data_IF_175436133609
#
_entry.id   IF_175436133609
#
_cell.length_a   1.000
_cell.length_b   1.000
_cell.length_c   1.000
_cell.angle_alpha   90.00
_cell.angle_beta   90.00
_cell.angle_gamma   90.00
#
_symmetry.space_group_name_H-M   'P 1'
#
loop_
_entity.id
_entity.type
_entity.pdbx_description
1 polymer ?
#
# COMPACT_ATOMS: atom_id res chain seq x y z
N UNK A 1 -13.44 -5.64 -22.73
CA UNK A 1 -11.98 -5.94 -22.47
C UNK A 1 -11.70 -5.37 -21.11
N UNK A 2 -11.19 -5.90 -20.26
CA UNK A 2 -10.73 -5.16 -18.98
C UNK A 2 -10.35 -3.78 -18.83
N UNK A 3 -10.98 -3.22 -18.59
CA UNK A 3 -11.20 -1.57 -19.19
C UNK A 3 -9.87 -0.87 -18.73
N UNK A 4 -8.57 -1.34 -18.43
CA UNK A 4 -6.77 -1.06 -17.67
C UNK A 4 -5.96 -1.09 -18.99
N UNK A 5 -6.30 -2.11 -19.63
CA UNK A 5 -5.20 -2.12 -20.86
C UNK A 5 -5.27 -1.34 -21.85
N UNK A 6 -6.11 -0.78 -22.11
CA UNK A 6 -6.32 0.50 -23.23
C UNK A 6 -4.56 1.49 -23.27
N UNK A 7 -4.94 2.41 -21.87
CA UNK A 7 -3.62 2.85 -21.17
C UNK A 7 -2.80 3.20 -21.41
N UNK A 8 -2.50 1.40 -20.71
CA UNK A 8 -0.98 1.23 -20.64
C UNK A 8 0.44 1.34 -21.78
N UNK A 9 -0.69 0.86 -22.80
CA UNK A 9 -0.17 1.54 -24.08
C UNK A 9 0.43 2.91 -25.01
N UNK A 10 -0.57 3.39 -23.90
CA UNK A 10 -0.62 5.23 -24.54
C UNK A 10 0.73 5.74 -23.46
N UNK A 11 1.26 5.07 -22.21
CA UNK A 11 2.10 5.56 -21.48
C UNK A 11 3.72 5.54 -22.37
N UNK A 12 4.26 6.47 -22.37
CA UNK A 12 5.83 5.95 -22.67
C UNK A 12 6.72 5.49 -22.04
N UNK A 13 7.07 4.19 -22.38
CA UNK A 13 8.05 3.31 -21.83
C UNK A 13 9.67 4.15 -20.69
N UNK A 14 9.47 5.34 -21.42
CA UNK A 14 10.78 6.13 -20.60
C UNK A 14 10.24 6.87 -19.12
N UNK A 15 8.77 6.33 -18.81
CA UNK A 15 8.75 6.94 -17.61
C UNK A 15 7.81 5.42 -16.73
N UNK A 16 7.81 4.20 -16.81
CA UNK A 16 7.54 3.30 -16.58
C UNK A 16 7.94 2.87 -15.44
N UNK A 17 8.00 3.24 -14.63
CA UNK A 17 8.78 3.02 -13.21
C UNK A 17 9.27 1.83 -12.88
N UNK A 18 9.12 0.48 -13.89
CA UNK A 18 9.69 -0.70 -13.51
C UNK A 18 10.80 -0.84 -14.95
N UNK A 19 11.33 -0.26 -15.65
CA UNK A 19 11.65 0.24 -16.86
C UNK A 19 13.11 0.72 -16.19
N UNK A 20 14.11 -0.65 -16.54
CA UNK A 20 15.58 -0.10 -15.99
C UNK A 20 16.26 0.55 -17.13
N UNK A 21 15.78 1.51 -18.26
CA UNK A 21 16.72 1.50 -19.02
C UNK A 21 15.98 3.58 -19.14
N UNK A 22 14.95 3.54 -18.23
CA UNK A 22 14.12 4.91 -18.29
C UNK A 22 14.44 5.99 -17.66
N UNK A 23 14.43 7.14 -17.52
CA UNK A 23 14.35 8.26 -16.18
C UNK A 23 13.15 7.75 -15.42
N UNK A 24 13.12 7.78 -14.06
CA UNK A 24 12.23 6.86 -13.18
C UNK A 24 11.18 8.52 -13.18
N UNK A 25 10.60 9.01 -13.14
CA UNK A 25 9.49 10.06 -13.44
C UNK A 25 8.35 9.73 -12.96
N UNK A 26 7.93 10.26 -11.83
CA UNK A 26 6.72 9.96 -11.18
C UNK A 26 5.77 10.64 -11.43
N UNK A 27 4.34 10.34 -12.30
CA UNK A 27 3.61 11.27 -12.42
C UNK A 27 2.47 11.04 -11.48
N UNK A 28 2.61 12.67 -10.88
CA UNK A 28 1.46 12.86 -9.75
C UNK A 28 0.23 13.66 -10.64
N UNK A 29 -0.68 12.54 -10.80
CA UNK A 29 -1.72 12.96 -11.14
C UNK A 29 -3.38 13.73 -10.03
N UNK A 30 -3.85 15.01 -10.53
CA UNK A 30 -4.68 15.73 -10.10
C UNK A 30 -6.03 15.98 -10.97
N UNK A 31 -6.79 14.89 -10.28
CA UNK A 31 -8.58 15.14 -10.72
C UNK A 31 -9.29 15.69 -10.28
N UNK A 32 -9.76 16.86 -10.94
CA UNK A 32 -10.18 18.37 -10.83
C UNK A 32 -12.02 17.73 -11.05
N UNK A 33 -12.72 17.93 -10.01
CA UNK A 33 -14.28 17.84 -10.08
C UNK A 33 -14.99 17.01 -10.96
N UNK A 34 -16.04 16.60 -11.80
CA UNK A 34 -16.71 15.36 -12.54
C UNK A 34 -16.04 14.96 -13.84
N UNK A 35 -15.80 16.44 -14.22
CA UNK A 35 -15.65 15.71 -16.09
C UNK A 35 -13.61 15.29 -16.63
N UNK A 36 -13.26 14.55 -15.01
CA UNK A 36 -12.04 14.10 -15.83
C UNK A 36 -12.02 13.04 -16.18
N UNK A 37 -11.35 12.10 -16.27
CA UNK A 37 -11.49 10.81 -16.68
C UNK A 37 -10.31 10.02 -15.80
N UNK A 38 -11.08 10.05 -14.92
CA UNK A 38 -10.24 9.36 -13.65
C UNK A 38 -9.23 7.87 -14.02
N UNK A 39 -9.84 7.24 -14.76
CA UNK A 39 -9.29 6.08 -14.97
C UNK A 39 -8.31 6.15 -16.13
N UNK A 40 -7.71 7.01 -16.60
CA UNK A 40 -6.59 7.54 -17.90
C UNK A 40 -5.72 8.24 -16.53
N UNK A 41 -6.20 9.25 -15.86
CA UNK A 41 -5.00 9.62 -14.77
C UNK A 41 -4.67 8.87 -13.76
N UNK A 42 -5.58 7.87 -13.17
CA UNK A 42 -4.80 6.38 -11.96
C UNK A 42 -3.87 5.74 -13.01
N UNK A 43 -3.92 5.34 -14.62
CA UNK A 43 -3.19 4.81 -14.86
C UNK A 43 -1.74 5.24 -15.35
N UNK A 44 -1.93 6.51 -15.74
CA UNK A 44 -0.59 7.40 -15.90
C UNK A 44 0.37 7.05 -14.54
N UNK A 45 -0.10 7.42 -13.79
CA UNK A 45 0.01 7.98 -12.22
C UNK A 45 0.38 6.26 -12.05
N UNK A 46 -0.34 5.35 -12.03
CA UNK A 46 0.27 3.96 -11.48
C UNK A 46 1.29 3.30 -11.99
N UNK A 47 1.44 3.33 -13.12
CA UNK A 47 2.27 3.49 -14.36
C UNK A 47 3.90 3.78 -13.86
N UNK A 48 3.50 4.85 -13.83
CA UNK A 48 5.08 5.74 -13.44
C UNK A 48 5.27 5.91 -12.10
N UNK A 49 4.47 5.14 -11.03
CA UNK A 49 4.66 4.87 -9.77
C UNK A 49 4.74 5.96 -9.10
N UNK A 50 3.67 7.39 -9.59
CA UNK A 50 3.24 8.08 -8.81
C UNK A 50 2.07 8.25 -8.38
N UNK A 51 1.15 9.57 -7.84
CA UNK A 51 -0.26 9.18 -6.95
C UNK A 51 -1.51 9.56 -7.94
N UNK A 52 -2.74 9.04 -7.78
CA UNK A 52 -4.04 9.65 -8.24
C UNK A 52 -4.17 10.65 -6.74
N UNK A 53 -4.83 11.92 -6.85
CA UNK A 53 -5.40 12.33 -6.10
C UNK A 53 -6.62 13.34 -6.64
N UNK A 54 -7.94 12.98 -6.27
CA UNK A 54 -9.24 13.25 -6.06
C UNK A 54 -9.62 14.73 -5.99
N UNK A 55 -9.87 15.71 -6.72
CA UNK A 55 -10.33 17.21 -5.83
C UNK A 55 -11.30 17.40 -6.27
N UNK A 56 -12.36 17.20 -5.13
CA UNK A 56 -14.04 17.51 -5.12
C UNK A 56 -14.35 18.91 -5.18
N UNK A 57 -13.43 19.86 -4.63
CA UNK A 57 -13.83 21.20 -3.92
C UNK A 57 -12.60 21.93 -4.44
N UNK A 58 -13.00 23.23 -5.19
CA UNK A 58 -12.21 24.31 -5.30
C UNK A 58 -11.10 24.63 -3.93
N UNK A 59 -10.93 24.45 -2.74
CA UNK A 59 -10.88 25.12 -1.60
C UNK A 59 -9.80 24.32 -1.16
N UNK A 60 -9.83 22.78 -1.79
CA UNK A 60 -8.80 21.74 -1.02
C UNK A 60 -7.72 21.56 -2.27
N UNK A 61 -7.62 22.21 -3.45
CA UNK A 61 -6.42 22.15 -4.43
C UNK A 61 -5.68 22.87 -3.55
N UNK A 62 -5.47 24.10 -3.27
CA UNK A 62 -4.30 24.33 -2.57
C UNK A 62 -3.40 23.22 -1.55
N UNK A 63 -4.25 23.03 -0.90
CA UNK A 63 -3.81 21.61 0.19
C UNK A 63 -3.10 20.47 -0.17
N UNK A 64 -4.30 20.36 -1.73
CA UNK A 64 -3.46 18.97 -2.08
C UNK A 64 -2.15 19.24 -3.05
N UNK A 65 -2.10 20.26 -3.84
CA UNK A 65 -0.72 21.09 -4.39
C UNK A 65 0.62 20.79 -3.56
N UNK A 66 0.09 21.84 -2.27
CA UNK A 66 1.14 21.54 -1.05
C UNK A 66 1.74 20.45 -0.15
N UNK A 67 1.18 19.83 -0.44
CA UNK A 67 1.10 18.21 0.65
C UNK A 67 2.19 16.87 -0.71
N UNK A 68 1.60 17.72 -2.23
CA UNK A 68 2.77 16.77 -3.31
C UNK A 68 3.97 17.60 -2.98
N UNK A 69 3.75 18.99 -3.36
CA UNK A 69 4.98 19.60 -3.54
C UNK A 69 5.76 19.71 -1.98
N UNK A 70 5.42 19.53 -1.02
CA UNK A 70 6.25 19.26 -0.03
C UNK A 70 7.10 18.50 0.60
N UNK A 71 6.60 16.52 -0.18
CA UNK A 71 6.97 15.91 -0.42
C UNK A 71 8.05 15.66 -1.36
N UNK A 72 7.62 16.32 -2.12
CA UNK A 72 8.80 16.11 -3.16
C UNK A 72 10.40 16.79 -3.05
N UNK A 73 9.81 18.01 -1.80
CA UNK A 73 10.92 18.71 -1.33
C UNK A 73 11.99 18.30 -0.35
N UNK A 74 11.14 16.87 0.35
CA UNK A 74 11.45 16.37 1.37
C UNK A 74 12.46 15.19 1.53
N UNK A 75 12.34 15.01 0.56
CA UNK A 75 12.93 13.81 0.05
C UNK A 75 14.60 13.26 0.72
N UNK A 76 14.58 12.52 1.97
CA UNK A 76 15.53 12.07 3.06
C UNK A 76 16.13 10.97 2.37
N UNK A 77 15.61 9.92 1.72
CA UNK A 77 16.05 8.38 1.82
C UNK A 77 15.92 8.10 -0.13
N UNK A 78 17.01 7.81 -0.80
CA UNK A 78 16.74 7.89 -2.29
C UNK A 78 16.86 6.02 -2.26
N UNK A 79 16.42 5.76 -3.70
CA UNK A 79 16.77 4.49 -4.37
C UNK A 79 16.20 3.33 -2.96
N UNK A 80 15.68 3.05 -1.77
CA UNK A 80 15.63 2.27 -1.32
C UNK A 80 15.31 1.13 -1.14
N UNK A 81 15.98 -0.01 -1.08
CA UNK A 81 15.85 -1.09 -1.47
C UNK A 81 15.63 -2.20 0.42
N UNK A 82 14.82 -3.17 0.15
CA UNK A 82 14.62 -3.94 1.32
C UNK A 82 14.43 -5.06 1.34
N UNK A 83 15.66 -6.22 2.00
CA UNK A 83 15.79 -7.45 1.80
C UNK A 83 15.16 -7.62 3.06
N UNK A 84 14.67 -9.37 2.94
CA UNK A 84 14.19 -9.70 3.87
C UNK A 84 14.76 -11.00 4.26
N UNK A 85 15.21 -11.87 4.55
CA UNK A 85 16.06 -12.87 4.81
C UNK A 85 15.99 -13.97 6.02
N UNK A 86 15.59 -14.99 5.71
CA UNK A 86 15.73 -16.00 6.74
C UNK A 86 16.50 -16.05 7.52
N UNK A 87 17.06 -16.24 8.52
CA UNK A 87 18.26 -16.34 9.52
C UNK A 87 18.43 -17.92 10.03
N UNK A 88 17.68 -18.53 9.60
CA UNK A 88 17.70 -20.32 9.85
C UNK A 88 17.32 -20.84 8.64
N UNK A 89 18.19 -21.87 7.59
CA UNK A 89 18.05 -22.75 6.88
C UNK A 89 16.70 -23.33 6.85
N UNK A 90 15.63 -23.57 7.49
CA UNK A 90 14.60 -23.98 7.77
C UNK A 90 13.30 -23.37 7.70
N UNK A 91 13.41 -21.98 8.09
CA UNK A 91 12.67 -20.92 7.54
C UNK A 91 12.18 -20.81 6.49
N UNK A 92 10.88 -20.78 5.92
CA UNK A 92 10.81 -20.28 4.51
C UNK A 92 9.49 -19.05 4.72
N UNK A 93 9.73 -18.14 3.45
CA UNK A 93 8.54 -17.05 3.45
C UNK A 93 7.48 -17.32 2.85
N UNK A 94 6.36 -17.85 3.28
CA UNK A 94 5.02 -18.07 2.65
C UNK A 94 4.55 -16.82 1.67
N UNK A 95 4.77 -15.36 1.67
CA UNK A 95 4.33 -14.19 0.74
C UNK A 95 4.53 -13.20 1.87
N UNK A 96 5.02 -12.33 0.39
CA UNK A 96 5.39 -10.64 1.29
C UNK A 96 4.79 -10.28 -0.02
N UNK A 97 3.46 -9.34 1.11
CA UNK A 97 2.44 -8.34 0.46
C UNK A 97 2.65 -6.63 0.51
N UNK A 98 3.10 -6.12 -0.55
CA UNK A 98 3.97 -4.88 -0.86
C UNK A 98 3.56 -3.93 -1.49
N UNK A 99 1.88 -3.67 -1.53
CA UNK A 99 1.49 -3.41 -1.95
C UNK A 99 1.57 -3.20 -3.93
N UNK A 100 1.82 -1.73 -4.25
CA UNK A 100 2.38 -1.69 -5.60
C UNK A 100 3.79 -1.78 -5.87
N UNK A 101 4.64 -1.65 -4.75
CA UNK A 101 6.19 -1.96 -4.85
C UNK A 101 6.49 -3.79 -5.28
N UNK A 102 7.49 -3.48 -6.03
CA UNK A 102 7.99 -4.79 -6.77
C UNK A 102 8.72 -5.26 -5.71
N UNK A 103 8.14 -6.84 -5.46
CA UNK A 103 8.80 -7.96 -4.70
C UNK A 103 9.08 -8.84 -5.29
N UNK A 104 10.02 -9.67 -5.04
CA UNK A 104 10.58 -11.04 -5.74
C UNK A 104 10.56 -11.75 -4.31
N UNK A 105 10.58 -12.99 -4.83
CA UNK A 105 11.22 -13.93 -3.42
C UNK A 105 12.12 -15.14 -3.81
N UNK A 106 13.45 -14.84 -3.64
CA UNK A 106 14.56 -15.75 -4.44
C UNK A 106 14.40 -16.79 -3.17
N UNK A 107 16.19 -17.89 -3.81
CA UNK A 107 16.55 -18.40 -3.09
C UNK A 107 15.66 -19.37 -2.12
N UNK A 108 14.97 -20.19 -2.95
CA UNK A 108 14.15 -21.17 -2.46
C UNK A 108 12.94 -20.21 -1.38
N UNK A 109 12.53 -19.14 -1.40
CA UNK A 109 11.48 -18.63 -0.35
C UNK A 109 12.01 -18.24 0.52
N UNK A 110 13.86 -18.01 0.58
CA UNK A 110 14.74 -17.50 1.92
C UNK A 110 14.84 -16.40 2.08
N UNK A 111 14.69 -15.71 0.90
CA UNK A 111 14.93 -13.92 0.79
C UNK A 111 13.74 -13.53 0.32
N UNK A 112 13.40 -12.25 0.24
CA UNK A 112 12.48 -12.06 -0.11
C UNK A 112 13.59 -10.26 -0.42
N UNK A 113 12.75 -9.68 -2.16
CA UNK A 113 13.53 -8.27 -2.13
C UNK A 113 12.42 -7.38 -2.35
N UNK A 114 12.28 -6.11 -1.26
CA UNK A 114 11.16 -4.88 -1.79
C UNK A 114 12.15 -3.91 -2.67
N UNK A 115 11.47 -3.38 -3.71
CA UNK A 115 11.86 -2.04 -4.22
C UNK A 115 11.06 -1.26 -3.82
N UNK A 116 11.55 -0.33 -3.28
CA UNK A 116 10.58 1.20 -2.72
C UNK A 116 10.46 2.43 -3.37
N UNK A 117 12.17 2.91 -3.42
CA UNK A 117 12.52 3.83 -4.43
C UNK A 117 12.46 4.84 -3.47
N UNK A 118 12.24 6.57 -3.60
CA UNK A 118 12.14 7.79 -2.60
C UNK A 118 11.60 7.71 -1.19
N UNK A 119 11.70 7.85 -0.18
CA UNK A 119 10.95 8.63 0.87
C UNK A 119 11.14 9.56 1.34
N UNK A 120 10.01 10.37 1.54
CA UNK A 120 9.78 11.60 2.31
C UNK A 120 10.05 11.77 3.65
N UNK A 121 10.32 12.84 4.24
CA UNK A 121 10.65 13.04 5.67
C UNK A 121 9.14 12.70 6.25
N UNK A 122 9.12 11.79 7.36
CA UNK A 122 8.01 11.34 7.76
C UNK A 122 7.36 10.49 7.48
N UNK A 123 7.85 9.77 6.13
CA UNK A 123 6.67 8.78 5.53
C UNK A 123 6.76 7.30 6.44
N UNK A 124 6.11 6.90 6.34
CA UNK A 124 6.36 5.29 6.49
C UNK A 124 6.07 4.55 5.51
N UNK A 125 6.68 3.05 5.01
CA UNK A 125 6.45 2.14 4.59
C UNK A 125 5.75 0.54 5.43
N UNK A 126 4.80 0.33 5.48
CA UNK A 126 4.97 -1.09 6.04
C UNK A 126 4.44 -2.49 5.14
N UNK A 127 5.27 -3.12 5.06
CA UNK A 127 5.33 -4.36 4.36
C UNK A 127 4.88 -5.51 5.50
N UNK A 128 3.48 -5.98 5.11
CA UNK A 128 3.59 -7.28 5.47
C UNK A 128 4.06 -9.18 4.76
N UNK A 129 4.84 -9.47 5.90
CA UNK A 129 5.73 -10.63 5.54
C UNK A 129 4.67 -12.30 6.75
N UNK A 130 4.90 -13.32 5.72
CA UNK A 130 4.30 -13.57 6.26
C UNK A 130 5.62 -15.52 5.95
N UNK A 131 5.75 -16.24 7.23
CA UNK A 131 6.50 -17.16 6.91
C UNK A 131 6.08 -18.16 8.11
N UNK A 132 6.89 -19.47 7.73
CA UNK A 132 6.21 -20.46 8.38
C UNK A 132 7.52 -20.82 9.21
N UNK A 133 7.46 -21.07 10.34
CA UNK A 133 7.86 -21.38 11.63
C UNK A 133 7.29 -22.76 12.04
N UNK A 134 8.91 -23.88 12.03
CA UNK A 134 8.47 -25.45 12.51
C UNK A 134 8.09 -25.52 14.05
N UNK A 135 7.96 -26.32 14.18
CA UNK A 135 7.43 -26.75 15.92
C UNK A 135 8.81 -27.25 16.17
N UNK A 136 9.18 -26.75 17.51
CA UNK A 136 10.79 -27.20 17.37
C UNK A 136 10.88 -27.39 19.13
N UNK A 137 11.35 -28.46 19.56
CA UNK A 137 11.85 -28.15 20.95
C UNK A 137 13.16 -27.72 21.44
N UNK A 138 12.97 -26.00 20.56
CA UNK A 138 14.81 -25.65 20.92
C UNK A 138 15.03 -24.53 21.83
N UNK A 139 15.91 -23.77 22.48
CA UNK A 139 16.12 -22.83 22.76
C UNK A 139 15.41 -21.71 23.39
N UNK A 140 14.97 -21.10 24.34
CA UNK A 140 13.66 -20.46 25.08
C UNK A 140 13.82 -19.16 23.96
N UNK A 141 14.65 -18.53 23.06
CA UNK A 141 14.50 -17.85 21.44
C UNK A 141 15.01 -18.23 20.36
N UNK A 142 14.24 -17.97 19.33
CA UNK A 142 14.59 -18.19 18.23
C UNK A 142 14.29 -16.97 16.72
N UNK A 143 15.96 -16.92 16.44
CA UNK A 143 15.83 -15.98 15.28
C UNK A 143 14.68 -16.21 13.91
N UNK A 144 14.13 -15.43 13.63
CA UNK A 144 13.17 -15.67 11.87
C UNK A 144 13.83 -14.70 11.22
N UNK A 145 13.90 -13.32 11.04
CA UNK A 145 14.40 -12.63 9.86
C UNK A 145 15.38 -11.74 10.37
N UNK A 146 16.26 -11.58 9.04
CA UNK A 146 17.65 -10.77 8.65
C UNK A 146 16.68 -9.71 7.65
N UNK A 147 16.28 -8.44 8.38
CA UNK A 147 15.66 -7.28 7.82
C UNK A 147 16.65 -6.29 7.19
N UNK A 148 17.07 -5.80 6.14
CA UNK A 148 18.50 -5.31 5.96
C UNK A 148 17.95 -3.98 5.18
N UNK A 149 17.60 -2.29 5.30
CA UNK A 149 17.76 -1.33 4.37
C UNK A 149 18.64 -1.04 3.89
N UNK A 150 18.96 -1.21 2.30
CA UNK A 150 19.61 -0.85 1.93
C UNK A 150 19.53 1.05 0.95
N UNK A 151 19.96 2.28 1.09
CA UNK A 151 19.70 3.25 0.51
C UNK A 151 20.82 3.92 0.45
N UNK A 152 20.36 5.62 -0.49
CA UNK A 152 21.24 6.81 -0.56
C UNK A 152 20.91 7.32 -0.16
N UNK A 153 21.99 8.61 0.65
CA UNK A 153 21.35 9.87 1.65
C UNK A 153 21.51 10.55 0.32
N UNK A 154 20.26 11.57 -0.07
CA UNK A 154 20.39 12.55 -0.99
C UNK A 154 21.24 13.79 -0.25
N UNK A 155 21.78 13.77 0.96
CA UNK A 155 21.79 15.36 1.34
C UNK A 155 23.62 15.13 1.44
N UNK A 156 24.43 14.08 1.89
CA UNK A 156 25.35 13.78 1.82
C UNK A 156 26.00 12.78 0.72
N UNK A 157 24.78 12.65 -0.63
CA UNK A 157 25.54 11.90 -1.19
C UNK A 157 26.08 10.89 -1.57
N UNK A 158 25.47 10.07 0.29
CA UNK A 158 26.47 8.61 0.11
C UNK A 158 25.44 7.28 -0.13
N UNK A 159 26.48 6.27 -1.40
CA UNK A 159 25.29 5.45 -1.90
C UNK A 159 25.41 4.47 -0.67
N UNK A 160 24.75 3.63 -0.83
CA UNK A 160 24.88 1.82 -0.14
C UNK A 160 24.97 2.10 1.23
N UNK A 161 24.22 2.56 2.14
CA UNK A 161 24.25 2.83 3.35
C UNK A 161 23.41 1.71 3.78
N UNK A 162 23.44 1.12 4.89
CA UNK A 162 22.70 -0.31 5.24
C UNK A 162 22.25 -0.31 6.77
N UNK A 163 20.82 -0.32 6.79
CA UNK A 163 20.34 -0.49 8.02
C UNK A 163 19.53 -2.09 8.33
N UNK A 164 20.46 -2.68 8.99
CA UNK A 164 20.06 -4.07 9.35
C UNK A 164 19.38 -4.15 10.70
N UNK A 165 18.01 -5.08 10.92
CA UNK A 165 17.02 -5.69 11.96
C UNK A 165 17.37 -6.73 12.33
N UNK A 166 16.85 -7.52 13.56
CA UNK A 166 16.97 -8.88 13.34
C UNK A 166 15.52 -8.97 14.31
N UNK A 167 14.60 -10.02 13.77
CA UNK A 167 13.40 -10.22 14.35
C UNK A 167 13.58 -11.85 14.86
N UNK A 168 12.69 -11.67 16.21
CA UNK A 168 13.40 -13.00 17.26
C UNK A 168 11.63 -13.25 17.87
N UNK A 169 11.31 -14.97 18.41
CA UNK A 169 10.67 -14.88 19.01
C UNK A 169 10.70 -16.50 19.96
N UNK A 170 10.21 -15.51 21.29
CA UNK A 170 10.48 -16.64 22.17
C UNK A 170 9.85 -18.42 22.01
N UNK A 171 9.77 -19.10 22.43
CA UNK A 171 9.52 -20.72 22.34
C UNK A 171 9.77 -20.77 23.56
N UNK A 172 8.29 -20.22 24.22
CA UNK A 172 7.85 -21.44 25.82
C UNK A 172 7.36 -22.71 25.86
N UNK A 173 7.78 -23.43 26.62
CA UNK A 173 6.72 -24.49 26.95
C UNK A 173 5.29 -24.68 26.68
N UNK A 174 4.69 -23.17 28.01
CA UNK A 174 3.77 -22.78 28.05
C UNK A 174 3.56 -21.43 27.74
N UNK A 175 2.37 -21.62 26.41
CA UNK A 175 2.45 -19.87 26.42
C UNK A 175 1.10 -19.68 27.30
N UNK A 176 1.35 -18.33 28.16
CA UNK A 176 -0.05 -17.84 28.85
C UNK A 176 0.19 -16.43 28.00
N UNK A 177 -1.08 -16.46 27.63
CA UNK A 177 -1.69 -14.93 27.13
C UNK A 177 -0.84 -14.54 26.04
N UNK A 178 -1.04 -15.34 24.94
CA UNK A 178 -1.02 -14.81 23.29
C UNK A 178 -0.98 -13.43 22.65
N UNK A 179 -0.30 -12.31 22.90
CA UNK A 179 -0.15 -10.80 22.65
C UNK A 179 -0.21 -10.56 21.05
N UNK A 180 -0.96 -10.28 20.43
CA UNK A 180 -0.99 -10.06 18.97
C UNK A 180 -1.28 -8.59 18.61
N UNK A 181 -0.08 -8.34 18.13
CA UNK A 181 0.53 -6.88 17.38
C UNK A 181 -0.14 -5.94 17.00
N UNK A 182 -0.64 -4.93 17.41
CA UNK A 182 -1.55 -3.95 16.86
C UNK A 182 -1.11 -3.49 16.04
N UNK A 183 0.18 -3.45 15.47
CA UNK A 183 0.95 -2.91 13.98
C UNK A 183 0.50 -3.94 13.17
N UNK A 184 0.54 -5.21 13.16
CA UNK A 184 0.35 -6.23 12.40
C UNK A 184 -0.91 -6.65 12.53
N UNK A 185 -1.79 -6.30 12.73
CA UNK A 185 -2.99 -6.13 13.09
C UNK A 185 -3.54 -5.16 12.03
N UNK A 186 -2.96 -3.94 12.40
CA UNK A 186 -3.78 -2.57 11.55
C UNK A 186 -2.59 -3.11 10.41
N UNK A 187 -1.06 -3.99 9.89
CA UNK A 187 -1.48 -3.86 8.30
C UNK A 187 -2.83 -4.45 7.51
N UNK A 188 -3.09 -5.67 8.17
CA UNK A 188 -3.90 -6.95 7.62
C UNK A 188 -5.27 -6.29 7.31
N UNK A 189 -5.45 -5.26 8.24
CA UNK A 189 -6.61 -4.45 7.98
C UNK A 189 -6.46 -3.64 7.22
N UNK A 190 -5.35 -2.60 6.80
CA UNK A 190 -5.56 -1.63 6.22
C UNK A 190 -4.98 -3.17 4.39
N UNK A 191 -4.64 -3.60 4.36
CA UNK A 191 -4.52 -5.06 3.20
C UNK A 191 -5.52 -5.16 2.92
N UNK A 192 -6.44 -5.78 3.52
CA UNK A 192 -7.85 -6.32 3.57
C UNK A 192 -9.01 -5.48 2.88
N UNK A 193 -8.52 -4.17 3.23
CA UNK A 193 -9.77 -3.02 3.19
C UNK A 193 -9.55 -2.71 1.65
N UNK A 194 -7.87 -2.65 1.61
CA UNK A 194 -7.48 -2.38 0.24
C UNK A 194 -8.37 -3.34 -1.11
N UNK A 195 -7.55 -4.56 -0.67
CA UNK A 195 -8.33 -6.14 -1.48
C UNK A 195 -10.41 -5.80 -1.57
N UNK A 196 -11.00 -5.39 -0.56
CA UNK A 196 -12.65 -5.05 -0.63
C UNK A 196 -13.08 -3.70 -1.72
N UNK A 197 -11.89 -2.93 -1.69
CA UNK A 197 -12.09 -1.82 -2.33
C UNK A 197 -11.77 -1.88 -3.64
N UNK A 198 -10.90 -2.42 -3.92
CA UNK A 198 -10.84 -3.09 -5.42
C UNK A 198 -11.35 -4.04 -6.34
N UNK A 199 -12.17 -5.01 -5.27
CA UNK A 199 -13.32 -5.96 -5.26
C UNK A 199 -14.79 -5.12 -5.86
N UNK A 200 -15.31 -4.20 -4.62
CA UNK A 200 -16.21 -3.29 -4.98
C UNK A 200 -16.26 -2.48 -6.34
N UNK A 201 -14.95 -1.87 -6.76
CA UNK A 201 -14.82 -1.61 -7.93
C UNK A 201 -14.87 -2.05 -8.84
N UNK A 202 -14.29 -2.90 -9.09
CA UNK A 202 -14.76 -4.23 -10.36
C UNK A 202 -16.39 -4.69 -10.55
N UNK A 203 -16.79 -4.81 -9.35
CA UNK A 203 -18.14 -4.47 -9.51
C UNK A 203 -18.75 -3.77 -9.64
N UNK A 204 -18.78 -2.34 -9.29
CA UNK A 204 -19.85 -1.27 -9.29
C UNK A 204 -19.32 -0.94 -11.03
N UNK A 205 -18.33 -0.92 -11.47
CA UNK A 205 -17.86 -0.76 -13.25
C UNK A 205 -18.68 -1.63 -13.56
N UNK A 206 -19.34 -2.88 -13.50
CA UNK A 206 -20.32 -3.87 -14.21
C UNK A 206 -21.78 -3.65 -13.54
N UNK A 207 -21.79 -2.07 -13.15
CA UNK A 207 -22.97 -1.66 -12.62
C UNK A 207 -23.69 -2.80 -11.65
N UNK A 208 -23.15 -3.60 -10.67
CA UNK A 208 -23.43 -4.15 -9.68
C UNK A 208 -23.40 -3.56 -8.45
N UNK A 209 -23.44 -2.67 -7.99
CA UNK A 209 -23.58 -1.79 -6.81
C UNK A 209 -23.90 -2.09 -5.41
N UNK A 210 -25.37 -3.17 -5.91
CA UNK A 210 -25.63 -4.16 -4.59
C UNK A 210 -24.52 -4.93 -4.01
N UNK A 211 -23.49 -5.21 -5.17
CA UNK A 211 -22.54 -6.40 -4.91
C UNK A 211 -21.55 -5.72 -4.08
N UNK A 212 -21.39 -4.60 -4.77
CA UNK A 212 -19.98 -3.51 -4.53
C UNK A 212 -20.38 -3.00 -3.10
N UNK A 213 -21.26 -2.20 -2.49
CA UNK A 213 -21.77 -2.55 -1.00
C UNK A 213 -21.50 -3.37 -0.48
N UNK A 214 -22.36 -4.83 -0.50
CA UNK A 214 -22.22 -5.60 -0.11
C UNK A 214 -20.52 -5.87 0.73
N UNK A 215 -19.81 -5.88 -0.30
CA UNK A 215 -17.86 -6.19 -0.17
C UNK A 215 -18.06 -5.38 0.67
N UNK A 216 -17.82 -3.79 0.89
CA UNK A 216 -17.49 -2.78 1.43
C UNK A 216 -18.15 -3.24 2.67
N UNK A 217 -19.33 -3.18 3.13
CA UNK A 217 -19.71 -3.22 4.33
C UNK A 217 -19.41 -4.82 5.44
N UNK A 218 -19.30 -5.76 4.20
CA UNK A 218 -18.71 -6.87 4.52
C UNK A 218 -17.51 -6.69 5.43
N UNK A 219 -16.83 -6.35 4.72
CA UNK A 219 -15.19 -5.34 5.19
C UNK A 219 -15.15 -4.45 6.28
N UNK A 220 -16.17 -3.25 6.41
CA UNK A 220 -16.50 -2.63 7.76
C UNK A 220 -16.62 -3.51 8.75
N UNK A 221 -17.54 -4.27 8.68
CA UNK A 221 -18.09 -5.03 10.15
C UNK A 221 -16.86 -5.69 10.84
N UNK A 222 -16.08 -6.59 9.73
CA UNK A 222 -15.11 -7.22 9.99
C UNK A 222 -13.71 -6.60 10.85
N UNK A 223 -13.43 -4.95 10.07
CA UNK A 223 -12.83 -4.47 10.36
C UNK A 223 -12.93 -4.07 12.09
N UNK A 224 -14.35 -3.44 12.47
CA UNK A 224 -14.51 -3.53 13.87
C UNK A 224 -14.86 -4.21 14.56
N UNK A 225 -14.37 -5.38 14.05
CA UNK A 225 -13.86 -6.86 15.25
C UNK A 225 -12.89 -6.85 15.07
N UNK A 226 -11.65 -6.66 14.61
CA UNK A 226 -10.12 -6.80 14.85
C UNK A 226 -9.74 -5.76 16.30
N UNK A 227 -8.78 -6.53 16.90
CA UNK A 227 -7.88 -6.20 17.87
C UNK A 227 -7.31 -4.37 17.91
N UNK A 228 -6.18 -4.19 16.74
CA UNK A 228 -6.60 -2.89 16.16
C UNK A 228 -7.76 -1.46 16.51
N UNK A 229 -8.77 -2.04 16.28
CA UNK A 229 -9.74 -1.24 15.64
C UNK A 229 -10.78 -1.05 16.97
N UNK A 230 -10.56 -2.38 17.94
CA UNK A 230 -11.27 -2.10 19.09
C UNK A 230 -10.39 -0.87 20.27
N UNK A 231 -9.07 -1.25 20.05
CA UNK A 231 -7.75 -0.20 21.06
C UNK A 231 -7.73 1.04 20.02
N UNK A 232 -8.69 1.27 19.20
CA UNK A 232 -9.37 2.70 18.43
C UNK A 232 -7.70 3.31 17.75
N UNK A 233 -6.91 2.07 17.28
CA UNK A 233 -6.09 2.25 15.76
C UNK A 233 -6.37 3.55 15.46
N UNK A 234 -5.56 4.87 15.04
CA UNK A 234 -6.40 5.94 14.03
C UNK A 234 -6.36 5.63 12.53
N UNK A 235 -5.45 4.77 12.19
CA UNK A 235 -5.48 3.94 10.51
C UNK A 235 -6.79 3.45 10.56
N UNK A 236 -6.97 2.65 11.28
CA UNK A 236 -8.30 1.51 11.25
C UNK A 236 -9.89 2.86 11.48
N UNK A 237 -9.58 3.51 12.42
CA UNK A 237 -10.67 4.84 12.40
C UNK A 237 -11.01 5.65 10.84
N UNK A 238 -9.73 5.72 10.20
CA UNK A 238 -9.86 6.21 9.27
C UNK A 238 -10.59 5.55 7.73
N UNK A 239 -9.72 4.21 7.99
CA UNK A 239 -10.35 2.95 6.90
C UNK A 239 -11.72 2.60 7.16
N UNK A 240 -12.21 2.95 8.54
CA UNK A 240 -13.71 3.03 8.49
C UNK A 240 -14.49 4.24 7.67
N UNK A 241 -13.83 4.67 7.93
CA UNK A 241 -14.84 6.14 7.45
C UNK A 241 -14.64 5.75 6.37
N UNK A 242 -13.60 5.92 5.57
CA UNK A 242 -13.35 5.58 4.14
C UNK A 242 -14.25 4.76 3.38
N UNK A 243 -14.01 3.60 4.08
CA UNK A 243 -15.38 2.55 3.42
C UNK A 243 -16.32 2.67 3.36
N UNK A 244 -17.02 3.87 4.64
CA UNK A 244 -18.12 4.06 4.84
C UNK A 244 -18.86 4.91 3.59
N UNK A 245 -17.55 6.14 3.51
CA UNK A 245 -17.70 7.10 2.25
C UNK A 245 -17.72 6.50 1.27
N UNK A 246 -17.36 5.31 0.98
CA UNK A 246 -17.49 4.98 -0.47
C UNK A 246 -18.43 3.73 -1.00
N UNK A 247 -19.38 3.61 0.51
CA UNK A 247 -19.94 2.83 -0.04
C UNK A 247 -21.38 3.58 -0.27
N UNK A 248 -21.72 5.27 0.19
CA UNK A 248 -22.77 6.35 0.33
C UNK A 248 -22.09 6.47 -1.30
N UNK A 249 -20.82 6.58 -2.23
CA UNK A 249 -20.34 7.26 -3.24
C UNK A 249 -21.08 6.07 -4.35
N UNK A 250 -21.20 5.03 -3.90
CA UNK A 250 -21.55 3.61 -5.04
C UNK A 250 -22.95 3.38 -4.86
N UNK A 251 -23.66 4.56 -4.14
CA UNK A 251 -25.15 4.26 -4.03
C UNK A 251 -26.03 3.90 -5.62
N UNK A 252 -25.68 4.71 -6.22
CA UNK A 252 -26.06 4.80 -7.75
C UNK A 252 -25.28 4.92 -9.10
N UNK A 253 -25.39 4.26 -9.98
CA UNK A 253 -24.93 4.78 -11.21
C UNK A 253 -24.24 6.09 -11.47
N UNK A 254 -25.06 7.17 -11.46
CA UNK A 254 -24.82 8.56 -11.64
C UNK A 254 -23.82 9.35 -10.01
N UNK A 255 -23.51 8.65 -9.14
CA UNK A 255 -22.87 9.26 -7.99
C UNK A 255 -21.55 8.76 -7.98
N UNK A 256 -21.43 7.21 -8.78
CA UNK A 256 -20.48 6.69 -8.79
C UNK A 256 -19.49 6.49 -10.04
N UNK A 257 -20.14 7.31 -11.14
CA UNK A 257 -19.30 7.83 -12.50
C UNK A 257 -19.30 9.16 -11.81
N UNK A 258 -19.78 10.24 -11.37
CA UNK A 258 -19.49 11.64 -11.23
C UNK A 258 -18.63 11.69 -9.91
N UNK A 259 -18.59 11.30 -9.01
CA UNK A 259 -17.43 11.03 -7.96
C UNK A 259 -16.73 9.85 -7.42
N UNK A 260 -17.72 8.99 -7.44
CA UNK A 260 -17.28 7.37 -6.43
C UNK A 260 -16.17 6.91 -7.35
N UNK A 261 -15.77 7.03 -8.47
CA UNK A 261 -15.23 6.13 -9.12
C UNK A 261 -13.12 6.59 -9.11
N UNK A 262 -13.70 8.12 -8.96
CA UNK A 262 -12.26 8.90 -8.50
C UNK A 262 -11.87 9.13 -7.33
N UNK A 263 -12.85 8.92 -6.70
CA UNK A 263 -12.50 8.65 -5.11
C UNK A 263 -11.83 7.38 -4.58
N UNK A 264 -12.31 6.22 -5.50
CA UNK A 264 -12.14 4.70 -5.08
C UNK A 264 -10.64 4.91 -5.32
N UNK A 265 -10.43 5.08 -6.26
CA UNK A 265 -9.43 5.16 -7.07
C UNK A 265 -8.60 6.37 -6.63
N UNK A 266 -8.75 7.23 -6.06
CA UNK A 266 -7.78 7.89 -5.34
C UNK A 266 -7.15 6.98 -3.90
N UNK A 267 -8.59 6.71 -3.19
CA UNK A 267 -8.39 5.45 -1.76
C UNK A 267 -7.03 4.60 -2.41
N UNK A 268 -7.23 3.59 -3.59
CA UNK A 268 -6.71 2.83 -3.75
C UNK A 268 -5.25 3.46 -4.18
N UNK A 269 -4.74 4.31 -4.57
CA UNK A 269 -3.48 5.11 -5.12
C UNK A 269 -2.66 5.41 -3.66
N UNK A 270 -3.37 6.00 -2.85
CA UNK A 270 -3.07 6.17 -1.28
C UNK A 270 -2.52 4.63 -0.53
N UNK A 271 -3.44 3.94 -0.33
CA UNK A 271 -3.06 3.02 -0.09
C UNK A 271 -2.22 1.98 -0.17
N UNK A 272 -1.83 1.67 -1.89
CA UNK A 272 -1.03 0.51 -2.75
C UNK A 272 0.08 1.36 -2.46
N UNK A 273 0.32 2.88 -2.45
CA UNK A 273 1.87 3.41 -2.15
C UNK A 273 1.93 3.62 -0.96
N UNK A 274 0.75 3.44 -0.09
CA UNK A 274 1.10 4.19 1.17
C UNK A 274 1.73 5.87 1.32
N UNK A 275 1.36 6.10 0.67
CA UNK A 275 1.07 7.47 0.33
C UNK A 275 0.28 8.48 0.27
N UNK A 276 0.42 9.38 1.15
CA UNK A 276 -1.22 10.49 1.38
C UNK A 276 -1.42 10.83 -0.57
N UNK A 277 -2.55 10.96 -0.64
CA UNK A 277 -3.82 11.48 -1.07
C UNK A 277 -4.73 12.83 -1.04
N UNK A 278 -5.36 13.60 -2.06
CA UNK A 278 -5.75 14.31 -1.62
C UNK A 278 -7.61 13.27 -2.31
N UNK A 279 -8.29 13.34 -1.18
CA UNK A 279 -9.49 13.33 -1.95
C UNK A 279 -10.94 13.68 -0.09
#
# INVERSE_FOLDING_TARGET
>A
APIGEGYRSLVPNSIHRNNSQGLKIPVHAFGFGVDHDADLMNSISEISGGTFSFIEAENVIQDAFAQCIGGLLSVVVQDLHVEVRCAQSRLQLSSVKAGSYQSTLTNNARMASIQVGDLYAEEERDFLVTLNVPVEKSSDEMSLLIVTCLYSDPITKIEGLDVTSEVKIQRPNVVIDPVVSIEVDRQRNRLQATEAMAEARVKAERGDFTTAISVLERCHRGLSETISAQAGDPLCVSLSAELKEMQERMATRRVYEESGRAYVLSGLSSHLLQRATAR
#
